data_IF_960024382578
#
_entry.id   IF_960024382578
#
_cell.length_a   1.000
_cell.length_b   1.000
_cell.length_c   1.000
_cell.angle_alpha   90.00
_cell.angle_beta   90.00
_cell.angle_gamma   90.00
#
_symmetry.space_group_name_H-M   'P 1'
#
loop_
_entity.id
_entity.type
_entity.pdbx_description
1 polymer ?
#
# COMPACT_ATOMS: atom_id res chain seq x y z
N UNK A 1 14.47 16.67 16.93
CA UNK A 1 15.38 16.24 16.43
C UNK A 1 14.85 16.37 14.91
N UNK A 2 16.69 17.38 14.72
CA UNK A 2 16.91 18.64 13.91
C UNK A 2 16.14 18.65 12.37
N UNK A 3 15.69 19.29 11.69
CA UNK A 3 15.19 19.87 10.76
C UNK A 3 16.15 19.64 9.21
N UNK A 4 17.75 19.73 10.18
CA UNK A 4 18.25 19.26 9.47
C UNK A 4 18.61 17.65 8.93
N UNK A 5 17.54 16.50 9.37
CA UNK A 5 17.48 14.91 9.26
C UNK A 5 16.28 15.04 7.71
N UNK A 6 15.40 15.76 7.97
CA UNK A 6 14.23 15.96 7.24
C UNK A 6 14.55 16.76 5.83
N UNK A 7 15.98 17.69 6.04
CA UNK A 7 16.25 18.29 4.69
C UNK A 7 17.01 17.76 4.31
N UNK A 8 17.61 16.72 4.58
CA UNK A 8 18.76 15.54 4.08
C UNK A 8 17.52 14.67 3.30
N UNK A 9 16.40 14.40 4.15
CA UNK A 9 15.94 13.54 3.12
C UNK A 9 15.14 13.84 1.79
N UNK A 10 14.80 15.35 2.05
CA UNK A 10 13.96 15.97 1.14
C UNK A 10 15.22 16.22 -0.09
N UNK A 11 16.26 16.60 0.19
CA UNK A 11 17.47 16.79 -0.63
C UNK A 11 17.50 15.21 -1.69
N UNK A 12 18.01 14.16 -1.12
CA UNK A 12 17.65 12.89 -1.33
C UNK A 12 16.97 12.43 -2.49
N UNK A 13 15.61 12.92 -1.90
CA UNK A 13 14.21 12.73 -2.66
C UNK A 13 14.58 13.67 -3.86
N UNK A 14 14.37 14.94 -3.64
CA UNK A 14 14.62 15.87 -5.49
C UNK A 14 15.35 15.47 -6.42
N UNK A 15 16.48 14.00 -6.10
CA UNK A 15 17.20 13.70 -7.00
C UNK A 15 16.87 12.34 -8.01
N UNK A 16 15.77 12.29 -7.74
CA UNK A 16 14.66 10.76 -8.21
C UNK A 16 13.42 11.04 -8.85
N UNK A 17 13.43 10.66 -9.51
CA UNK A 17 11.71 10.61 -10.20
C UNK A 17 11.09 10.66 -9.09
N UNK A 18 9.87 11.58 -9.76
CA UNK A 18 8.72 11.45 -8.70
C UNK A 18 8.06 10.38 -8.58
N UNK A 19 7.16 10.34 -7.11
CA UNK A 19 6.43 9.09 -6.76
C UNK A 19 5.08 8.82 -7.56
N UNK A 20 4.60 10.14 -7.76
CA UNK A 20 3.46 10.36 -8.89
C UNK A 20 3.86 10.10 -10.23
N UNK A 21 5.33 10.80 -10.90
CA UNK A 21 5.22 9.83 -12.19
C UNK A 21 5.61 8.30 -12.09
N UNK A 22 5.78 7.55 -10.94
CA UNK A 22 5.56 6.09 -11.28
C UNK A 22 4.95 5.76 -11.03
N UNK A 23 3.86 6.56 -9.93
CA UNK A 23 2.52 5.88 -10.16
C UNK A 23 1.98 5.95 -11.29
N UNK A 24 1.94 7.14 -12.13
CA UNK A 24 1.37 6.98 -13.35
C UNK A 24 1.66 6.39 -14.05
N UNK A 25 2.77 6.01 -14.63
CA UNK A 25 3.17 4.82 -15.09
C UNK A 25 2.80 3.80 -14.63
N UNK A 26 2.42 3.32 -13.88
CA UNK A 26 1.91 1.96 -13.25
C UNK A 26 0.76 2.07 -14.05
N UNK A 27 -0.48 3.22 -13.28
CA UNK A 27 -1.77 4.10 -13.56
C UNK A 27 -1.75 3.27 -15.18
N UNK A 28 -1.42 3.00 -15.92
CA UNK A 28 -1.39 3.50 -17.64
C UNK A 28 -1.03 2.20 -18.10
N UNK A 29 0.06 1.61 -17.34
CA UNK A 29 0.07 0.15 -17.88
C UNK A 29 -0.79 -1.06 -17.21
N UNK A 30 -1.30 -0.59 -16.18
CA UNK A 30 -2.75 -1.53 -15.42
C UNK A 30 -3.99 -0.97 -16.33
N UNK A 31 -4.09 0.65 -16.52
CA UNK A 31 -5.44 0.60 -17.85
C UNK A 31 -4.84 -0.32 -19.11
N UNK A 32 -3.77 0.11 -19.66
CA UNK A 32 -3.72 -1.16 -20.99
C UNK A 32 -4.30 -2.51 -20.66
N UNK A 33 -3.40 -2.56 -19.96
CA UNK A 33 -3.89 -4.31 -19.30
C UNK A 33 -5.56 -4.51 -19.57
N UNK A 34 -5.79 -4.10 -18.55
CA UNK A 34 -7.35 -4.02 -18.11
C UNK A 34 -7.81 -4.01 -19.55
N UNK A 35 -7.89 -3.06 -19.78
CA UNK A 35 -8.94 -2.66 -22.11
C UNK A 35 -8.30 -3.72 -22.99
N UNK A 36 -6.92 -4.47 -22.22
CA UNK A 36 -7.22 -5.55 -23.07
C UNK A 36 -7.40 -6.81 -22.55
N UNK A 37 -7.53 -6.69 -21.46
CA UNK A 37 -8.13 -8.07 -20.53
C UNK A 37 -9.45 -8.34 -20.55
N UNK A 38 -10.34 -7.53 -20.32
CA UNK A 38 -11.95 -7.25 -20.16
C UNK A 38 -12.46 -6.07 -20.94
N UNK A 39 -12.32 -6.44 -22.49
CA UNK A 39 -12.93 -5.59 -23.13
C UNK A 39 -14.67 -5.75 -23.31
N UNK A 40 -15.29 -6.04 -22.37
CA UNK A 40 -16.58 -6.20 -21.79
C UNK A 40 -16.99 -5.38 -21.39
N UNK A 41 -16.18 -4.52 -20.34
CA UNK A 41 -16.15 -3.47 -19.14
C UNK A 41 -16.46 -2.06 -20.16
N UNK A 42 -16.31 -2.16 -21.49
CA UNK A 42 -15.61 -1.03 -22.39
C UNK A 42 -14.36 0.13 -22.18
N UNK A 43 -14.55 0.80 -22.49
CA UNK A 43 -13.07 1.60 -22.05
C UNK A 43 -13.02 2.06 -20.08
N UNK A 44 -12.36 1.62 -20.18
CA UNK A 44 -11.27 1.52 -18.31
C UNK A 44 -10.72 2.58 -18.68
N UNK A 45 -10.39 3.74 -17.54
CA UNK A 45 -9.61 5.01 -17.51
C UNK A 45 -9.34 4.07 -15.71
N UNK A 46 -7.69 4.77 -15.72
CA UNK A 46 -7.17 4.32 -14.41
C UNK A 46 -6.64 6.25 -13.59
N UNK A 47 -6.96 6.15 -13.14
CA UNK A 47 -6.73 7.69 -12.47
C UNK A 47 -6.15 7.27 -10.70
N UNK A 48 -4.97 8.27 -10.39
CA UNK A 48 -4.26 8.19 -9.35
C UNK A 48 -4.74 9.33 -8.35
N UNK A 49 -5.02 8.91 -6.74
CA UNK A 49 -5.68 10.14 -5.79
C UNK A 49 -4.11 10.52 -5.24
N UNK A 50 -3.82 11.41 -4.47
CA UNK A 50 -2.75 11.26 -3.62
C UNK A 50 -3.39 12.27 -2.39
N UNK A 51 -3.17 12.23 -1.20
CA UNK A 51 -3.61 12.50 -0.13
C UNK A 51 -3.14 13.89 0.23
N UNK A 52 -1.86 13.87 0.03
CA UNK A 52 -1.09 15.16 -0.48
C UNK A 52 -0.99 15.60 -1.81
N UNK A 53 -1.67 16.40 -2.44
CA UNK A 53 -1.17 16.68 -3.88
C UNK A 53 -1.41 18.73 -3.56
N UNK A 54 -0.51 19.17 -4.30
CA UNK A 54 -0.29 20.82 -3.63
C UNK A 54 -0.62 21.06 -4.95
N UNK A 55 -0.45 20.16 -5.69
CA UNK A 55 0.14 20.86 -7.58
C UNK A 55 -1.33 20.64 -8.49
N UNK A 56 -2.13 19.58 -8.13
CA UNK A 56 -3.26 18.91 -9.19
C UNK A 56 -4.31 20.12 -8.80
N UNK A 57 -4.74 20.66 -7.55
CA UNK A 57 -5.80 21.09 -6.65
C UNK A 57 -6.01 20.29 -5.59
N UNK A 58 -7.34 20.37 -4.80
CA UNK A 58 -7.23 19.95 -3.13
C UNK A 58 -7.83 18.08 -3.57
N UNK A 59 -7.52 17.30 -2.89
CA UNK A 59 -8.27 16.00 -3.07
C UNK A 59 -9.54 16.41 -2.99
N UNK A 60 -10.62 16.83 -2.33
CA UNK A 60 -11.78 16.71 -2.98
C UNK A 60 -12.38 17.36 -3.93
N UNK A 61 -11.56 18.20 -5.06
CA UNK A 61 -11.51 18.70 -6.38
C UNK A 61 -11.21 17.29 -7.31
N UNK A 62 -10.27 16.70 -7.33
CA UNK A 62 -9.68 15.35 -7.80
C UNK A 62 -10.85 14.56 -7.73
N UNK A 63 -11.28 14.42 -6.55
CA UNK A 63 -11.99 13.43 -6.13
C UNK A 63 -13.72 13.51 -6.75
N UNK A 64 -13.95 15.00 -6.76
CA UNK A 64 -15.15 15.38 -8.02
C UNK A 64 -15.13 15.37 -9.53
N UNK A 65 -13.74 15.73 -9.95
CA UNK A 65 -13.03 15.45 -11.41
C UNK A 65 -13.77 13.58 -11.59
N UNK A 66 -12.96 12.92 -10.76
CA UNK A 66 -13.18 11.80 -11.31
C UNK A 66 -14.72 11.26 -11.53
N UNK A 67 -15.65 11.48 -9.89
CA UNK A 67 -17.34 11.67 -10.57
C UNK A 67 -17.83 12.12 -11.24
N UNK A 68 -17.45 13.00 -12.37
CA UNK A 68 -18.19 14.01 -13.08
C UNK A 68 -17.55 12.80 -14.75
N UNK A 69 -16.53 12.20 -13.95
CA UNK A 69 -15.81 11.24 -15.65
C UNK A 69 -17.59 10.08 -16.18
N UNK A 70 -17.83 10.03 -17.29
CA UNK A 70 -19.14 9.47 -17.63
C UNK A 70 -19.34 7.42 -17.48
N UNK A 71 -18.48 7.30 -16.20
CA UNK A 71 -17.95 6.15 -15.71
C UNK A 71 -19.45 5.39 -15.51
N UNK A 72 -19.62 3.99 -15.84
CA UNK A 72 -20.80 3.57 -14.99
C UNK A 72 -20.71 2.77 -14.08
N UNK A 73 -19.25 2.56 -13.04
CA UNK A 73 -18.48 1.72 -12.49
C UNK A 73 -17.33 2.32 -12.08
N UNK A 74 -17.67 2.50 -11.01
CA UNK A 74 -16.08 3.70 -10.11
C UNK A 74 -15.32 2.11 -9.11
N UNK A 75 -14.09 2.17 -9.06
CA UNK A 75 -13.68 1.05 -8.66
C UNK A 75 -12.58 1.58 -7.29
N UNK A 76 -12.41 1.68 -6.63
CA UNK A 76 -11.67 2.83 -5.35
C UNK A 76 -10.69 1.52 -5.02
N UNK A 77 -9.82 1.63 -4.97
CA UNK A 77 -8.55 1.05 -4.47
C UNK A 77 -7.29 1.71 -3.98
N UNK A 78 -7.24 1.33 -2.41
CA UNK A 78 -6.04 1.85 -1.70
C UNK A 78 -4.53 0.92 -2.66
N UNK A 79 -3.60 1.70 -2.42
CA UNK A 79 -1.87 0.98 -2.86
C UNK A 79 -1.66 0.19 -2.20
N UNK A 80 -1.77 0.85 -0.29
CA UNK A 80 -1.36 -0.36 0.24
C UNK A 80 -2.43 -1.64 0.40
N UNK A 81 -1.41 -2.68 0.36
CA UNK A 81 -1.83 -3.84 0.28
C UNK A 81 -1.81 -4.18 1.64
N UNK A 82 -1.60 -4.12 2.66
CA UNK A 82 -1.82 -4.42 4.06
C UNK A 82 -3.34 -3.19 4.65
N UNK A 83 -4.50 -3.43 5.25
CA UNK A 83 -5.39 -2.99 5.95
C UNK A 83 -4.85 -2.33 6.95
N UNK A 84 -4.92 -1.08 6.78
CA UNK A 84 -4.78 -0.26 8.62
C UNK A 84 -6.05 0.73 8.90
N UNK A 85 -6.24 1.07 9.68
CA UNK A 85 -7.24 2.34 10.02
C UNK A 85 -6.61 3.69 9.87
N UNK A 86 -5.20 3.79 10.03
CA UNK A 86 -4.80 4.90 10.30
C UNK A 86 -4.18 5.47 8.76
N UNK A 87 -3.95 4.07 7.74
CA UNK A 87 -3.72 4.85 6.79
C UNK A 87 -4.83 4.27 5.11
N UNK A 88 -4.68 3.19 5.27
CA UNK A 88 -5.53 2.76 4.18
C UNK A 88 -7.26 2.88 4.53
N UNK A 89 -7.43 2.84 6.19
CA UNK A 89 -8.98 3.27 6.41
C UNK A 89 -8.97 4.66 6.43
N UNK A 90 -7.92 5.33 6.54
CA UNK A 90 -8.43 7.05 6.49
C UNK A 90 -8.73 7.63 5.54
N UNK A 91 -8.13 7.34 3.72
CA UNK A 91 -8.32 7.37 2.87
C UNK A 91 -9.44 6.73 1.95
N UNK A 92 -9.62 6.02 2.75
CA UNK A 92 -11.21 5.05 2.16
C UNK A 92 -12.58 6.05 3.10
N UNK A 93 -11.92 6.71 4.62
CA UNK A 93 -13.11 7.16 4.54
C UNK A 93 -12.83 8.42 3.91
N UNK A 94 -11.98 9.36 4.01
CA UNK A 94 -12.04 10.88 2.98
C UNK A 94 -12.86 10.42 1.88
N UNK A 95 -12.56 9.37 1.08
CA UNK A 95 -13.30 8.95 -0.24
C UNK A 95 -14.42 9.06 -0.44
N UNK A 96 -14.89 7.93 0.67
CA UNK A 96 -16.61 7.96 1.69
C UNK A 96 -17.17 9.13 1.86
N UNK A 97 -16.77 9.78 2.78
CA UNK A 97 -17.37 11.39 3.01
C UNK A 97 -17.30 12.42 1.69
N UNK A 98 -16.02 12.49 1.05
CA UNK A 98 -16.31 12.96 -0.28
C UNK A 98 -17.27 12.75 -1.33
N UNK A 99 -17.33 11.56 -1.57
CA UNK A 99 -18.52 10.55 -2.32
C UNK A 99 -20.05 11.12 -1.25
N UNK A 100 -20.06 10.73 -0.48
CA UNK A 100 -21.40 11.17 0.42
C UNK A 100 -21.57 12.24 0.38
N UNK A 101 -20.79 13.33 0.64
CA UNK A 101 -21.35 14.73 0.90
C UNK A 101 -22.04 15.26 -1.26
N UNK A 102 -21.20 14.55 -2.18
CA UNK A 102 -21.44 14.92 -3.33
C UNK A 102 -22.53 14.42 -4.23
N UNK A 103 -22.89 13.47 -3.82
CA UNK A 103 -23.93 12.40 -4.61
C UNK A 103 -24.66 11.67 -3.80
N UNK A 104 -26.15 11.09 -4.41
CA UNK A 104 -27.05 10.89 -3.47
C UNK A 104 -27.91 9.28 -4.09
N UNK A 105 -27.85 8.56 -3.20
CA UNK A 105 -28.40 7.31 -3.23
C UNK A 105 -29.31 6.85 -4.04
N UNK A 106 -28.98 6.06 -5.30
CA UNK A 106 -30.68 5.91 -6.05
C UNK A 106 -31.78 5.30 -5.12
N UNK A 107 -32.51 6.18 -4.85
CA UNK A 107 -33.94 5.57 -4.16
C UNK A 107 -34.23 3.83 -4.57
N UNK A 108 -34.76 3.14 -3.79
CA UNK A 108 -35.52 2.22 -4.51
C UNK A 108 -34.63 0.71 -4.87
N UNK A 109 -33.14 0.83 -5.05
CA UNK A 109 -32.19 0.25 -4.54
C UNK A 109 -31.46 -0.84 -2.94
N UNK A 110 -31.54 -1.99 -2.90
CA UNK A 110 -31.32 -2.18 -1.96
C UNK A 110 -29.68 -2.07 -1.29
N UNK A 111 -29.35 -1.63 -2.13
CA UNK A 111 -27.58 -1.50 -2.28
C UNK A 111 -27.43 -0.06 -2.47
N UNK A 112 -26.76 0.73 -1.35
CA UNK A 112 -26.37 1.90 -1.20
C UNK A 112 -24.81 2.61 -2.22
N UNK A 113 -24.17 1.37 -2.91
CA UNK A 113 -23.39 1.63 -3.96
C UNK A 113 -23.59 2.57 -5.22
N UNK A 114 -25.27 2.23 -5.96
CA UNK A 114 -25.69 2.79 -6.89
C UNK A 114 -26.30 4.40 -6.45
N UNK A 115 -25.38 5.13 -7.23
CA UNK A 115 -25.45 6.48 -6.55
C UNK A 115 -25.59 7.43 -7.93
N UNK A 116 -26.17 8.47 -7.76
CA UNK A 116 -26.29 9.69 -8.90
C UNK A 116 -25.64 10.76 -8.38
N UNK A 117 -25.38 12.03 -9.28
CA UNK A 117 -24.23 13.21 -8.99
C UNK A 117 -25.89 14.07 -9.44
N UNK A 118 -26.04 14.63 -8.60
CA UNK A 118 -27.03 15.86 -8.75
C UNK A 118 -26.58 17.09 -9.79
N UNK A 119 -27.85 17.17 -9.97
CA UNK A 119 -28.32 18.11 -11.54
C UNK A 119 -26.63 17.69 -12.49
N UNK A 120 -26.84 16.30 -13.02
CA UNK A 120 -26.33 15.81 -13.63
C UNK A 120 -26.89 14.07 -14.01
N UNK A 121 -26.79 13.78 -15.73
CA UNK A 121 -27.75 12.38 -15.89
C UNK A 121 -26.88 11.36 -15.20
N UNK A 122 -25.86 11.76 -14.54
CA UNK A 122 -24.74 10.34 -14.37
C UNK A 122 -25.03 9.64 -13.32
N UNK A 123 -25.17 8.87 -13.18
CA UNK A 123 -25.31 7.31 -12.53
C UNK A 123 -24.07 6.63 -12.08
N UNK A 124 -24.06 6.06 -11.34
CA UNK A 124 -22.89 4.68 -11.29
C UNK A 124 -23.11 3.99 -10.32
N UNK A 125 -22.06 3.18 -10.20
CA UNK A 125 -21.49 2.18 -9.02
C UNK A 125 -20.45 2.46 -8.23
N UNK A 126 -20.35 2.35 -7.30
CA UNK A 126 -19.33 2.70 -6.61
C UNK A 126 -18.70 1.40 -5.91
N UNK A 127 -17.42 0.90 -5.80
CA UNK A 127 -17.02 -0.62 -5.16
C UNK A 127 -15.61 -0.17 -4.96
N UNK A 128 -15.01 -1.17 -3.66
CA UNK A 128 -13.88 -0.83 -3.10
C UNK A 128 -13.34 -2.14 -2.84
N UNK A 129 -11.94 -2.19 -3.06
CA UNK A 129 -11.07 -3.44 -2.35
C UNK A 129 -10.02 -2.41 -1.57
N UNK A 130 -10.71 -3.09 -0.52
CA UNK A 130 -9.63 -2.17 0.92
C UNK A 130 -8.88 -3.23 1.54
N UNK A 131 -8.60 -4.30 0.95
CA UNK A 131 -7.18 -5.44 0.69
C UNK A 131 -6.30 -6.24 -0.13
N UNK A 132 -5.49 -6.33 0.22
CA UNK A 132 -5.22 -7.46 -1.26
C UNK A 132 -3.62 -7.65 -0.87
N UNK A 133 -3.50 -7.97 0.34
CA UNK A 133 -1.96 -8.26 1.31
C UNK A 133 -2.06 -9.99 1.02
N UNK A 134 -2.96 -10.58 0.68
CA UNK A 134 -2.71 -12.01 0.19
C UNK A 134 -2.54 -12.74 -0.96
N UNK A 135 -2.96 -11.32 -2.02
CA UNK A 135 -2.05 -11.56 -3.24
C UNK A 135 -0.93 -11.98 -3.62
N UNK A 136 -0.59 -13.14 -4.10
CA UNK A 136 0.71 -13.96 -4.59
C UNK A 136 1.47 -13.26 -5.10
N UNK A 137 1.11 -11.98 -6.07
CA UNK A 137 2.03 -11.06 -6.64
C UNK A 137 3.01 -10.42 -5.66
N UNK A 138 2.38 -10.56 -4.50
CA UNK A 138 3.81 -9.61 -3.16
C UNK A 138 4.61 -10.77 -2.73
N UNK A 139 4.80 -11.69 -2.66
CA UNK A 139 5.52 -12.87 -2.50
C UNK A 139 6.31 -13.42 -3.97
N UNK A 140 5.63 -13.30 -5.28
CA UNK A 140 6.76 -13.33 -6.53
C UNK A 140 7.59 -12.14 -6.68
N UNK A 141 7.49 -10.94 -6.31
CA UNK A 141 7.66 -9.48 -6.45
C UNK A 141 9.03 -9.71 -5.49
N UNK A 142 8.98 -10.09 -4.30
CA UNK A 142 9.99 -9.70 -2.95
C UNK A 142 10.95 -11.13 -3.90
N UNK A 143 10.23 -12.52 -3.91
CA UNK A 143 11.24 -13.56 -4.29
C UNK A 143 11.89 -13.21 -5.90
N UNK A 144 11.51 -12.67 -6.58
CA UNK A 144 12.26 -12.30 -7.44
C UNK A 144 12.98 -11.09 -7.37
N UNK A 145 12.84 -10.50 -6.24
CA UNK A 145 14.06 -9.25 -6.34
C UNK A 145 15.09 -9.70 -5.17
N UNK A 146 14.58 -10.72 -4.46
CA UNK A 146 15.35 -11.49 -3.68
C UNK A 146 16.76 -12.76 -4.05
N UNK A 147 16.21 -13.41 -4.85
CA UNK A 147 16.49 -15.08 -5.29
C UNK A 147 17.70 -15.01 -5.68
N UNK A 148 18.30 -13.99 -6.60
CA UNK A 148 19.62 -14.16 -6.97
C UNK A 148 20.65 -13.33 -5.33
N UNK A 149 20.28 -12.78 -4.47
CA UNK A 149 20.77 -11.75 -4.05
C UNK A 149 20.67 -12.55 -2.41
N UNK A 150 19.93 -13.46 -2.30
CA UNK A 150 19.59 -13.84 -0.65
C UNK A 150 20.85 -14.47 -0.43
N UNK A 151 21.69 -15.25 -1.30
CA UNK A 151 22.91 -16.03 -0.63
C UNK A 151 23.77 -15.50 -0.63
N UNK A 152 24.16 -13.85 -0.78
CA UNK A 152 25.34 -12.91 -0.52
C UNK A 152 24.81 -12.67 0.51
N UNK A 153 24.51 -12.32 1.41
CA UNK A 153 23.73 -11.94 3.04
C UNK A 153 23.37 -13.25 4.41
N UNK A 154 23.50 -13.04 4.81
CA UNK A 154 23.57 -13.71 6.06
C UNK A 154 22.63 -13.74 6.83
N UNK A 155 21.96 -13.23 6.67
CA UNK A 155 20.21 -13.00 7.15
C UNK A 155 19.63 -12.06 6.29
N UNK A 156 17.99 -11.94 6.75
CA UNK A 156 17.10 -11.03 6.11
C UNK A 156 16.03 -10.40 7.16
N UNK A 157 16.24 -9.03 7.34
CA UNK A 157 15.69 -8.18 8.17
C UNK A 157 14.42 -7.64 7.50
N UNK A 158 13.29 -8.07 7.40
CA UNK A 158 12.21 -7.14 6.98
C UNK A 158 11.66 -6.16 7.84
N UNK A 159 11.55 -4.95 7.07
CA UNK A 159 10.93 -4.22 7.82
C UNK A 159 10.20 -3.23 7.06
N UNK A 160 8.84 -2.83 7.92
CA UNK A 160 8.05 -2.12 7.71
C UNK A 160 7.24 -1.02 8.79
N UNK A 161 6.70 0.14 7.93
CA UNK A 161 6.17 1.11 8.78
C UNK A 161 5.14 0.47 9.61
N UNK A 162 5.74 1.07 11.36
CA UNK A 162 4.87 1.01 12.37
C UNK A 162 3.58 1.57 12.12
N UNK A 163 1.78 1.24 12.17
CA UNK A 163 0.64 1.41 12.41
C UNK A 163 0.25 1.73 13.30
N UNK A 164 -0.22 2.85 13.45
CA UNK A 164 -0.93 3.41 14.98
C UNK A 164 -2.61 2.92 14.63
N UNK A 165 -3.18 2.61 15.89
CA UNK A 165 -4.67 2.75 16.72
C UNK A 165 -5.13 1.36 16.32
N UNK A 166 -6.65 0.98 16.34
CA UNK A 166 -7.06 -0.32 16.07
C UNK A 166 -6.51 -0.79 14.58
N UNK A 167 -6.32 -2.10 14.63
CA UNK A 167 -6.37 -2.91 13.88
C UNK A 167 -4.61 -3.28 13.66
N UNK A 168 -3.86 -2.70 14.39
CA UNK A 168 -1.90 -3.02 14.21
C UNK A 168 -1.52 -4.22 14.61
N UNK A 169 -2.41 -5.21 15.13
CA UNK A 169 -2.12 -6.61 15.80
C UNK A 169 -2.44 -7.36 14.20
N UNK A 170 -3.44 -7.04 13.39
CA UNK A 170 -4.09 -8.07 12.30
C UNK A 170 -3.16 -7.30 11.24
N UNK A 171 -2.57 -5.76 10.98
CA UNK A 171 -1.60 -5.09 10.31
C UNK A 171 -0.45 -5.96 10.31
N UNK A 172 0.03 -6.32 11.54
CA UNK A 172 1.44 -7.01 11.92
C UNK A 172 1.35 -8.97 11.50
N UNK A 173 0.55 -9.05 11.91
CA UNK A 173 0.03 -10.29 11.27
C UNK A 173 0.18 -10.60 10.18
N UNK A 174 -0.48 -9.74 9.43
CA UNK A 174 -0.52 -9.45 7.80
C UNK A 174 0.77 -9.24 7.21
N UNK A 175 1.76 -8.31 8.04
CA UNK A 175 2.52 -7.93 7.15
C UNK A 175 3.94 -9.23 7.71
N UNK A 176 3.72 -10.06 9.08
CA UNK A 176 4.65 -11.11 9.36
C UNK A 176 4.13 -12.28 8.26
N UNK A 177 2.95 -12.71 7.85
CA UNK A 177 2.50 -13.79 6.82
C UNK A 177 2.97 -13.50 5.21
N UNK A 178 3.48 -11.96 4.87
CA UNK A 178 3.98 -12.05 3.43
C UNK A 178 4.96 -12.31 3.70
N UNK A 179 5.95 -11.75 5.10
CA UNK A 179 7.86 -12.26 5.02
C UNK A 179 7.50 -13.95 4.80
N UNK A 180 6.78 -14.39 5.76
CA UNK A 180 6.80 -16.08 5.71
C UNK A 180 6.66 -16.77 4.11
N UNK A 181 5.74 -16.27 3.83
CA UNK A 181 4.86 -16.73 2.16
C UNK A 181 6.91 -16.32 0.97
N UNK A 182 7.33 -15.11 1.54
CA UNK A 182 8.62 -14.79 0.37
C UNK A 182 9.74 -16.18 0.79
N UNK A 183 9.66 -16.07 2.62
CA UNK A 183 11.03 -17.29 3.06
C UNK A 183 10.42 -18.16 2.43
N UNK A 184 9.07 -18.93 2.71
CA UNK A 184 8.49 -20.02 2.24
C UNK A 184 9.32 -20.49 0.75
N UNK A 185 8.80 -19.43 -0.16
CA UNK A 185 8.75 -19.34 -1.41
C UNK A 185 10.09 -19.04 -1.65
N UNK A 186 11.46 -19.00 -1.30
CA UNK A 186 12.74 -18.95 -0.98
C UNK A 186 13.43 -20.17 -0.65
N UNK A 187 12.76 -21.32 -0.01
CA UNK A 187 13.05 -22.55 0.44
C UNK A 187 14.07 -21.77 1.62
N UNK A 188 13.44 -20.93 2.73
CA UNK A 188 14.21 -20.32 3.83
C UNK A 188 15.63 -20.75 3.54
N UNK A 189 16.63 -19.66 2.93
CA UNK A 189 18.13 -20.13 2.47
C UNK A 189 19.05 -19.82 3.83
N UNK A 190 18.38 -18.47 4.30
CA UNK A 190 18.92 -17.73 5.69
C UNK A 190 18.18 -17.54 6.68
N UNK A 191 18.62 -17.46 7.77
CA UNK A 191 17.40 -16.80 9.22
C UNK A 191 17.06 -14.95 8.83
N UNK A 192 15.62 -15.01 9.43
CA UNK A 192 15.04 -13.88 8.66
C UNK A 192 14.35 -13.49 9.95
N UNK A 193 14.08 -11.82 10.29
CA UNK A 193 13.10 -11.44 11.53
C UNK A 193 12.52 -10.20 10.41
N UNK A 194 11.58 -9.86 11.09
CA UNK A 194 10.64 -8.41 10.95
C UNK A 194 11.07 -7.67 11.96
N UNK A 195 11.30 -6.19 11.54
CA UNK A 195 11.59 -4.69 12.64
C UNK A 195 10.72 -3.83 11.55
N UNK A 196 9.97 -3.02 12.83
CA UNK A 196 9.57 -1.64 12.30
C UNK A 196 9.74 -0.61 12.94
N UNK A 197 9.46 0.50 11.82
CA UNK A 197 10.19 1.50 11.77
C UNK A 197 9.00 3.00 11.45
N UNK A 198 8.90 4.10 12.16
CA UNK A 198 8.60 5.33 12.24
C UNK A 198 8.47 5.30 10.91
N UNK A 199 7.43 5.84 9.75
CA UNK A 199 7.54 6.38 8.93
C UNK A 199 7.85 7.54 8.87
N UNK A 200 8.21 8.60 7.97
CA UNK A 200 8.63 10.39 7.51
C UNK A 200 7.59 11.05 8.09
N UNK A 201 6.33 10.80 7.94
CA UNK A 201 5.16 11.42 8.18
C UNK A 201 4.45 10.96 9.99
N UNK A 202 5.02 9.89 10.25
CA UNK A 202 4.46 9.51 11.93
C UNK A 202 5.87 10.33 12.66
N UNK A 203 4.82 10.60 13.90
CA UNK A 203 5.31 11.32 14.85
C UNK A 203 6.58 10.13 15.52
N UNK A 204 7.66 10.93 16.21
CA UNK A 204 8.41 9.61 16.49
C UNK A 204 7.83 8.67 18.25
N UNK A 205 7.62 7.71 18.11
CA UNK A 205 7.53 6.95 19.26
C UNK A 205 8.56 6.04 19.53
N UNK A 206 9.20 5.73 21.05
CA UNK A 206 9.43 4.38 21.27
C UNK A 206 9.17 3.25 20.67
N UNK A 207 9.74 2.87 19.35
CA UNK A 207 9.47 1.31 19.27
C UNK A 207 10.23 0.47 19.83
N UNK A 208 9.38 -0.20 20.64
CA UNK A 208 10.44 -1.11 21.90
C UNK A 208 11.04 -2.27 21.15
N UNK A 209 10.85 -3.73 21.93
CA UNK A 209 11.82 -4.75 21.29
C UNK A 209 11.40 -5.04 19.88
N UNK A 210 10.63 -4.65 19.00
CA UNK A 210 10.19 -4.83 17.58
C UNK A 210 10.82 -4.26 16.91
N UNK A 211 11.14 -2.69 17.60
CA UNK A 211 11.89 -1.78 16.31
C UNK A 211 12.95 -2.54 15.45
N UNK A 212 13.21 -1.67 14.21
CA UNK A 212 14.32 -2.33 13.33
C UNK A 212 15.59 -2.61 14.17
N UNK A 213 15.98 -1.70 15.03
CA UNK A 213 17.59 -1.49 16.02
C UNK A 213 17.56 -2.62 16.70
N UNK A 214 16.32 -3.18 17.26
CA UNK A 214 16.22 -4.43 18.33
C UNK A 214 16.25 -5.27 17.69
N UNK A 215 15.65 -5.32 16.54
CA UNK A 215 15.36 -6.96 15.79
C UNK A 215 16.92 -6.90 14.79
N UNK A 216 17.56 -6.20 14.73
CA UNK A 216 18.83 -6.19 13.85
C UNK A 216 19.82 -6.91 15.12
N UNK A 217 19.94 -6.16 16.42
CA UNK A 217 20.61 -6.51 17.12
C UNK A 217 20.24 -7.81 17.57
N UNK A 218 19.11 -8.30 17.53
CA UNK A 218 18.52 -9.81 18.11
C UNK A 218 18.81 -11.16 16.62
N UNK A 219 18.95 -10.65 15.57
CA UNK A 219 19.48 -11.30 14.17
C UNK A 219 20.93 -11.54 14.62
N UNK A 220 21.57 -10.72 14.82
CA UNK A 220 23.06 -10.48 15.19
C UNK A 220 23.53 -11.47 16.19
N UNK A 221 22.71 -10.89 17.44
CA UNK A 221 23.24 -11.34 18.51
C UNK A 221 23.28 -13.21 18.41
N UNK A 222 22.57 -13.37 17.92
CA UNK A 222 22.40 -15.31 17.66
C UNK A 222 23.31 -15.69 17.04
N UNK A 223 23.90 -14.98 15.93
CA UNK A 223 24.51 -15.41 14.85
C UNK A 223 25.62 -14.32 14.57
N UNK A 224 26.98 -14.88 14.99
CA UNK A 224 28.21 -13.68 14.63
C UNK A 224 28.41 -13.79 13.51
N UNK A 225 28.05 -13.35 13.24
CA UNK A 225 27.84 -11.88 11.52
C UNK A 225 29.01 -11.51 10.99
N UNK A 226 30.12 -11.58 10.70
CA UNK A 226 31.13 -11.15 10.65
C UNK A 226 30.06 -10.21 9.00
N UNK A 227 29.38 -10.42 8.56
CA UNK A 227 28.92 -9.76 7.12
C UNK A 227 27.35 -9.52 7.29
N UNK A 228 26.76 -8.84 6.23
CA UNK A 228 25.95 -8.19 5.72
C UNK A 228 24.47 -8.58 6.00
N UNK A 229 23.83 -7.61 6.45
CA UNK A 229 21.78 -7.92 6.04
C UNK A 229 21.22 -7.53 5.43
N UNK A 230 20.64 -8.17 4.59
CA UNK A 230 19.76 -7.35 3.68
C UNK A 230 18.65 -7.10 4.48
N UNK A 231 18.15 -5.33 4.02
CA UNK A 231 17.11 -5.06 4.64
C UNK A 231 15.77 -4.80 3.59
N UNK A 232 14.69 -5.38 3.73
CA UNK A 232 13.94 -5.98 2.53
C UNK A 232 12.26 -4.58 3.00
N UNK A 233 12.09 -3.97 2.99
CA UNK A 233 10.84 -2.65 2.86
C UNK A 233 9.42 -3.59 2.61
N UNK A 234 9.24 -4.52 3.05
CA UNK A 234 8.13 -5.92 2.60
C UNK A 234 7.42 -5.36 2.26
N UNK A 235 6.80 -4.26 3.05
CA UNK A 235 5.09 -3.66 2.56
C UNK A 235 5.05 -2.45 0.93
N UNK A 236 6.78 -2.07 0.84
CA UNK A 236 6.87 -1.08 -0.35
C UNK A 236 6.51 -1.75 -1.36
N UNK A 237 6.21 -2.06 -2.71
CA UNK A 237 6.29 -2.38 -4.27
C UNK A 237 6.57 -1.47 -5.15
N UNK A 238 6.61 -0.30 -4.45
CA UNK A 238 6.86 1.18 -5.34
C UNK A 238 7.75 1.35 -4.49
N UNK A 239 9.07 2.17 -4.66
CA UNK A 239 9.88 3.20 -3.98
C UNK A 239 9.39 4.82 -3.95
N UNK A 240 9.12 5.09 -2.72
CA UNK A 240 8.82 5.95 -2.10
C UNK A 240 9.47 6.75 -1.27
N UNK A 241 9.41 7.72 -0.23
CA UNK A 241 10.12 8.68 0.38
C UNK A 241 10.60 8.29 1.26
N UNK A 242 9.90 6.69 2.02
CA UNK A 242 10.42 6.40 2.88
C UNK A 242 11.86 5.05 2.37
N UNK A 243 11.66 4.71 1.57
CA UNK A 243 12.42 3.82 1.22
C UNK A 243 13.44 4.23 -0.25
N UNK A 244 13.72 5.49 -0.55
CA UNK A 244 14.59 6.34 -0.67
C UNK A 244 15.09 7.63 0.41
N UNK A 245 14.88 7.64 1.27
CA UNK A 245 15.76 8.49 2.26
C UNK A 245 15.43 8.15 3.80
N UNK A 246 14.37 8.05 4.39
CA UNK A 246 13.83 7.36 5.69
C UNK A 246 15.09 6.23 6.30
N UNK A 247 14.64 5.19 5.32
CA UNK A 247 15.24 4.18 5.47
C UNK A 247 17.29 3.78 5.21
N UNK A 248 17.52 4.37 4.42
CA UNK A 248 18.62 4.83 4.21
C UNK A 248 19.32 5.30 5.76
N UNK A 249 19.13 6.90 5.75
CA UNK A 249 19.08 7.59 7.17
C UNK A 249 18.98 6.97 8.17
N UNK A 250 17.82 5.93 8.32
CA UNK A 250 18.00 4.85 9.58
C UNK A 250 19.13 3.95 9.43
N UNK A 251 19.14 3.05 8.32
CA UNK A 251 20.44 2.20 8.52
C UNK A 251 21.95 3.09 8.90
N UNK A 252 21.91 4.32 7.70
CA UNK A 252 23.57 5.12 8.49
C UNK A 252 23.58 5.37 9.85
N UNK A 253 22.65 6.10 10.06
CA UNK A 253 22.81 5.93 11.61
C UNK A 253 22.66 4.95 13.02
N UNK A 254 22.49 3.49 12.18
CA UNK A 254 22.63 2.40 13.33
C UNK A 254 24.07 1.67 12.71
N UNK A 255 24.13 2.16 11.57
CA UNK A 255 25.86 1.12 11.02
C UNK A 255 27.24 1.49 11.50
N UNK A 256 26.84 2.72 12.44
CA UNK A 256 27.94 3.00 13.57
C UNK A 256 28.46 2.49 14.33
N UNK A 257 27.59 0.90 14.79
CA UNK A 257 28.10 0.24 15.37
C UNK A 257 28.12 -1.48 14.64
N UNK A 258 29.15 -1.77 14.22
CA UNK A 258 29.54 -3.37 13.48
C UNK A 258 28.12 -4.09 12.42
N UNK A 259 26.83 -3.40 12.02
CA UNK A 259 26.28 -3.89 10.85
C UNK A 259 26.55 -3.25 9.12
N UNK A 260 26.60 -4.78 8.72
CA UNK A 260 26.88 -4.00 7.12
C UNK A 260 25.30 -4.20 6.84
N UNK A 261 24.47 -3.05 6.86
CA UNK A 261 22.98 -3.70 6.46
C UNK A 261 23.26 -2.98 5.05
N UNK A 262 22.48 -3.72 4.00
CA UNK A 262 22.55 -3.52 2.80
C UNK A 262 21.11 -3.11 2.42
N UNK A 263 20.04 -2.00 1.77
CA UNK A 263 18.87 -1.93 1.63
C UNK A 263 18.67 -2.31 0.18
N UNK A 264 17.50 -3.66 0.13
CA UNK A 264 16.87 -4.39 -1.31
C UNK A 264 15.68 -3.07 -1.51
N UNK A 265 15.96 -1.85 -2.01
CA UNK A 265 15.43 -1.23 -2.70
C UNK A 265 13.60 -1.60 -4.10
N UNK A 266 13.43 -1.42 -3.87
CA UNK A 266 11.89 -1.77 -4.93
C UNK A 266 12.33 -1.08 -6.41
N UNK A 267 12.37 -1.54 -7.41
CA UNK A 267 12.03 -1.33 -8.14
C UNK A 267 11.31 -0.15 -9.23
N UNK A 268 11.08 0.95 -9.44
CA UNK A 268 10.29 1.53 -9.80
C UNK A 268 8.94 1.38 -10.99
N UNK A 269 9.78 0.40 -12.29
CA UNK A 269 8.85 -0.23 -13.04
C UNK A 269 9.33 -1.87 -12.78
N UNK A 270 7.96 -2.68 -11.97
CA UNK A 270 7.69 -3.70 -12.20
C UNK A 270 6.77 -4.59 -12.67
N UNK A 271 6.71 -4.89 -13.93
CA UNK A 271 5.24 -5.68 -14.36
C UNK A 271 4.56 -6.77 -13.67
N UNK A 272 5.31 -7.46 -12.85
CA UNK A 272 4.64 -8.22 -11.60
C UNK A 272 3.39 -7.33 -10.76
N UNK A 273 3.65 -6.18 -10.82
CA UNK A 273 3.43 -5.30 -9.65
C UNK A 273 2.23 -4.36 -10.80
N UNK A 274 2.14 -4.30 -12.18
CA UNK A 274 1.21 -3.99 -12.98
C UNK A 274 0.34 -5.30 -13.23
N UNK A 275 1.06 -6.50 -13.38
CA UNK A 275 -0.14 -7.43 -13.95
C UNK A 275 -0.85 -7.84 -13.14
N UNK A 276 -0.10 -8.21 -11.50
CA UNK A 276 -0.89 -8.48 -10.14
C UNK A 276 -2.41 -7.33 -10.23
N UNK A 277 -1.79 -5.83 -9.81
CA UNK A 277 -3.23 -4.95 -9.78
C UNK A 277 -3.89 -5.46 -10.66
N UNK A 278 -3.60 -5.91 -12.28
CA UNK A 278 -4.71 -5.99 -12.74
C UNK A 278 -5.43 -7.06 -12.88
N UNK A 279 -4.61 -8.05 -12.00
CA UNK A 279 -5.74 -9.49 -11.86
C UNK A 279 -6.30 -9.40 -10.59
N UNK A 280 -5.98 -8.60 -9.63
CA UNK A 280 -6.95 -7.71 -8.52
C UNK A 280 -8.26 -7.10 -8.98
N UNK A 281 -8.15 -6.16 -9.95
CA UNK A 281 -8.95 -5.25 -10.21
C UNK A 281 -10.22 -6.07 -11.49
N UNK A 282 -9.22 -6.96 -12.22
CA UNK A 282 -10.28 -7.67 -12.98
C UNK A 282 -11.24 -8.91 -12.35
N UNK A 283 -10.55 -9.51 -11.01
CA UNK A 283 -11.16 -10.83 -10.07
C UNK A 283 -12.03 -9.69 -10.16
N UNK A 284 -12.24 -8.13 -8.66
CA UNK A 284 -13.08 -7.77 -8.41
C UNK A 284 -14.36 -7.33 -9.73
N UNK A 285 -13.83 -6.61 -10.60
CA UNK A 285 -14.99 -6.47 -11.49
C UNK A 285 -15.49 -8.03 -11.69
N UNK A 286 -15.39 -8.70 -11.97
CA UNK A 286 -15.94 -10.22 -12.28
C UNK A 286 -16.96 -10.86 -11.15
N UNK A 287 -16.78 -10.00 -10.25
CA UNK A 287 -17.56 -10.39 -9.00
C UNK A 287 -17.08 -11.63 -8.01
N UNK A 288 -15.86 -12.10 -8.51
CA UNK A 288 -14.95 -12.87 -7.28
C UNK A 288 -14.83 -12.01 -5.43
N UNK A 289 -15.79 -12.32 -4.91
CA UNK A 289 -16.33 -11.60 -3.69
C UNK A 289 -14.80 -11.79 -2.86
N UNK A 290 -14.01 -10.82 -2.43
CA UNK A 290 -13.33 -10.99 -1.00
C UNK A 290 -13.89 -11.07 0.13
N UNK A 291 -14.60 -12.07 0.94
CA UNK A 291 -15.43 -12.18 1.61
C UNK A 291 -15.21 -11.35 3.21
N UNK A 292 -14.54 -10.02 2.93
CA UNK A 292 -13.64 -9.25 4.01
C UNK A 292 -13.98 -8.15 5.18
N UNK A 293 -15.03 -7.67 3.83
CA UNK A 293 -15.29 -6.41 4.58
C UNK A 293 -16.16 -6.26 5.72
N UNK A 294 -16.67 -7.33 6.35
CA UNK A 294 -17.63 -7.32 7.14
C UNK A 294 -16.77 -7.38 8.89
N UNK A 295 -15.38 -7.33 8.99
CA UNK A 295 -14.58 -7.21 9.93
C UNK A 295 -14.58 -5.34 9.94
N UNK A 296 -14.87 -4.68 9.04
CA UNK A 296 -14.71 -2.72 9.13
C UNK A 296 -15.88 -2.39 9.82
N UNK A 297 -17.19 -3.39 9.52
CA UNK A 297 -18.19 -3.11 10.32
C UNK A 297 -18.39 -2.88 12.02
N UNK A 298 -17.04 -3.66 12.31
CA UNK A 298 -17.57 -3.38 14.07
C UNK A 298 -17.12 -2.33 14.63
N UNK A 299 -16.68 -0.77 13.77
CA UNK A 299 -16.64 0.21 14.57
C UNK A 299 -17.56 1.36 13.88
N UNK A 300 -18.56 2.14 14.72
CA UNK A 300 -19.02 2.94 14.88
C UNK A 300 -18.31 4.41 13.48
N UNK A 301 -16.63 4.21 13.27
CA UNK A 301 -15.94 5.35 13.22
C UNK A 301 -16.08 4.98 11.23
N UNK A 302 -16.64 3.80 11.02
CA UNK A 302 -16.29 3.21 9.59
C UNK A 302 -17.66 3.19 8.93
N UNK A 303 -18.78 3.84 9.30
CA UNK A 303 -20.18 3.80 8.91
C UNK A 303 -20.50 4.68 7.65
N UNK A 304 -19.87 5.72 7.66
CA UNK A 304 -19.67 6.04 6.03
C UNK A 304 -18.98 5.05 5.65
N UNK A 305 -18.31 4.31 5.33
CA UNK A 305 -17.73 3.39 4.17
C UNK A 305 -18.59 2.21 3.82
N UNK A 306 -19.31 1.97 4.86
CA UNK A 306 -20.30 0.97 4.87
C UNK A 306 -21.78 0.97 3.71
N UNK A 307 -22.05 2.74 3.98
CA UNK A 307 -23.27 3.74 3.74
C UNK A 307 -23.05 3.81 1.76
N UNK A 308 -21.25 3.90 1.88
CA UNK A 308 -20.72 4.15 0.07
C UNK A 308 -20.92 3.03 -0.61
N UNK A 309 -19.81 1.80 0.33
CA UNK A 309 -19.56 1.09 -0.53
C UNK A 309 -19.57 -0.28 -0.16
N UNK A 310 -20.66 -0.51 0.65
CA UNK A 310 -21.59 -2.21 0.65
C UNK A 310 -22.46 -2.21 0.22
N UNK A 311 -22.96 -3.10 -0.45
CA UNK A 311 -23.78 -3.77 -0.68
C UNK A 311 -24.73 -4.60 0.38
N UNK A 312 -25.46 -4.19 0.88
CA UNK A 312 -26.43 -5.01 2.17
C UNK A 312 -27.49 -6.17 1.64
N UNK A 313 -26.79 -6.43 0.80
CA UNK A 313 -27.34 -7.78 -0.10
C UNK A 313 -26.60 -9.27 0.34
N UNK A 314 -27.30 -9.71 1.36
CA UNK A 314 -26.66 -11.07 2.09
C UNK A 314 -26.80 -11.82 1.47
#
# INVERSE_FOLDING_TARGET
MSNDTVRRCIERYGERESFEATVNGLSKEVETSLNRLVPEYGQISVSSLFYFDDLSGTFQDRVNSILRERSSHIVFMPLYSHFSNSLSGALIRLVAQQIEESTIPLSGSKDNSQRFLPNSDISFRVSLIHRWNSHPMISQFWRTNLEDKVKQFEGVLFVAPVVRGCGNTEYRHSVWANCERVMSDLGHPVPWKIGFYNSWDDWPIPIACEGYSCQSRSLIGKHPFEKRVAVVPITALLPDFDTFSRLPDLLQNTNKKSLAAKLIEPPSNSPIVAQGLTEIIKNHLLGRKHAQIQLLAQSKKNQVIQDVFINNSG
#
